data_IF_829226207666
#
_entry.id   IF_829226207666
#
_cell.length_a   1.000
_cell.length_b   1.000
_cell.length_c   1.000
_cell.angle_alpha   90.00
_cell.angle_beta   90.00
_cell.angle_gamma   90.00
#
_symmetry.space_group_name_H-M   'P 1'
#
loop_
_entity.id
_entity.type
_entity.pdbx_description
1 polymer ?
#
# COMPACT_ATOMS: atom_id res chain seq x y z
N UNK A 1 18.15 -19.13 -1.51
CA UNK A 1 17.39 -18.95 -0.22
C UNK A 1 17.54 -17.46 -0.17
N UNK A 2 16.57 -17.36 0.55
CA UNK A 2 16.34 -16.41 0.45
C UNK A 2 16.41 -15.91 2.16
N UNK A 3 17.07 -15.15 2.96
CA UNK A 3 18.01 -15.19 4.72
C UNK A 3 16.36 -14.66 5.43
N UNK A 4 15.94 -15.27 6.83
CA UNK A 4 15.31 -15.02 7.27
C UNK A 4 14.93 -13.43 7.15
N UNK A 5 15.51 -12.54 6.93
CA UNK A 5 15.68 -11.00 6.68
C UNK A 5 15.23 -10.52 5.73
N UNK A 6 15.22 -11.14 4.45
CA UNK A 6 14.84 -10.96 3.27
C UNK A 6 13.48 -10.99 2.59
N UNK A 7 13.08 -10.22 2.11
CA UNK A 7 11.92 -9.86 1.43
C UNK A 7 11.91 -9.45 0.27
N UNK A 8 10.77 -10.01 -0.35
CA UNK A 8 10.61 -9.49 -2.33
C UNK A 8 9.09 -9.17 -1.87
N UNK A 9 8.26 -8.18 -2.49
CA UNK A 9 7.24 -7.59 -2.68
C UNK A 9 7.32 -7.56 -4.53
N UNK A 10 6.60 -8.26 -5.29
CA UNK A 10 6.03 -8.19 -5.95
C UNK A 10 4.27 -7.98 -6.31
N UNK A 11 4.47 -6.48 -7.36
CA UNK A 11 2.80 -6.12 -7.65
C UNK A 11 2.76 -6.01 -9.14
N UNK A 12 2.23 -7.16 -9.75
CA UNK A 12 2.00 -7.01 -11.10
C UNK A 12 0.51 -6.33 -11.82
N UNK A 13 0.89 -5.29 -12.53
CA UNK A 13 0.20 -4.34 -13.16
C UNK A 13 -0.07 -4.82 -14.86
N UNK A 14 -1.81 -5.29 -14.87
CA UNK A 14 -1.85 -5.68 -16.16
C UNK A 14 -2.79 -4.51 -17.02
N UNK A 15 -2.28 -3.33 -16.35
CA UNK A 15 -2.65 -1.56 -16.92
C UNK A 15 -1.52 -1.44 -18.15
N UNK A 16 -2.03 0.07 -18.46
CA UNK A 16 -0.95 0.42 -19.72
C UNK A 16 0.02 0.95 -18.06
N UNK A 17 1.60 1.12 -18.86
CA UNK A 17 2.57 1.55 -17.97
C UNK A 17 2.31 3.02 -17.76
N UNK A 18 2.67 3.48 -16.26
CA UNK A 18 2.62 4.60 -15.49
C UNK A 18 3.79 5.60 -15.85
N UNK A 19 3.12 6.82 -17.02
CA UNK A 19 4.39 7.55 -17.89
C UNK A 19 5.32 8.04 -16.60
N UNK A 20 4.78 8.51 -15.33
CA UNK A 20 5.56 9.69 -14.82
C UNK A 20 5.61 9.43 -13.07
N UNK A 21 6.14 8.42 -12.75
CA UNK A 21 6.32 7.84 -11.35
C UNK A 21 7.87 7.42 -11.25
N UNK A 22 8.89 8.17 -10.95
CA UNK A 22 10.42 7.27 -11.00
C UNK A 22 10.51 7.46 -9.21
N UNK A 23 11.15 6.41 -9.05
CA UNK A 23 11.06 6.00 -7.63
C UNK A 23 9.57 4.86 -7.22
N UNK A 24 9.90 4.44 -6.15
CA UNK A 24 9.49 3.26 -5.49
C UNK A 24 7.77 4.20 -5.18
N UNK A 25 6.61 3.42 -5.66
CA UNK A 25 5.80 4.09 -5.31
C UNK A 25 5.19 3.59 -4.21
N UNK A 26 3.72 4.43 -3.77
CA UNK A 26 3.53 4.55 -2.73
C UNK A 26 2.57 3.28 -2.23
N UNK A 27 2.34 2.55 -3.02
CA UNK A 27 1.80 1.16 -2.62
C UNK A 27 2.80 -0.17 -2.63
N UNK A 28 4.02 0.23 -2.98
CA UNK A 28 5.04 -0.94 -2.46
C UNK A 28 5.24 -0.50 -1.37
N UNK A 29 5.87 0.74 -0.92
CA UNK A 29 5.74 1.07 0.37
C UNK A 29 4.79 0.95 1.40
N UNK A 30 3.77 0.84 0.92
CA UNK A 30 2.24 0.29 1.69
C UNK A 30 2.50 -1.24 2.15
N UNK A 31 2.50 -1.34 0.74
CA UNK A 31 3.30 -3.77 1.27
C UNK A 31 4.10 -3.31 2.59
N UNK A 32 5.38 -2.82 2.17
CA UNK A 32 6.05 -3.05 3.15
C UNK A 32 5.89 -2.48 4.66
N UNK A 33 5.82 -1.41 5.08
CA UNK A 33 4.54 -0.99 6.34
C UNK A 33 3.94 -1.97 6.44
N UNK A 34 3.11 -2.66 5.89
CA UNK A 34 2.61 -3.76 6.30
C UNK A 34 3.13 -5.05 6.70
N UNK A 35 4.17 -5.04 6.29
CA UNK A 35 5.35 -6.35 6.58
C UNK A 35 5.61 -6.21 7.89
N UNK A 36 6.22 -4.87 7.90
CA UNK A 36 6.56 -4.48 9.20
C UNK A 36 5.78 -4.94 10.52
N UNK A 37 4.53 -3.88 9.92
CA UNK A 37 3.36 -3.43 11.34
C UNK A 37 2.92 -5.13 11.66
N UNK A 38 2.89 -6.46 10.31
CA UNK A 38 2.60 -7.78 10.96
C UNK A 38 3.72 -8.41 12.15
N UNK A 39 4.97 -7.50 11.99
CA UNK A 39 5.99 -8.09 13.27
C UNK A 39 6.06 -7.36 14.52
N UNK A 40 5.04 -6.17 13.82
CA UNK A 40 4.96 -5.34 14.96
C UNK A 40 5.89 -4.42 15.57
N UNK A 41 6.47 -4.03 14.13
CA UNK A 41 7.57 -2.78 13.81
C UNK A 41 7.51 -2.01 13.03
N UNK A 42 7.81 -0.88 12.77
CA UNK A 42 8.08 0.27 11.92
C UNK A 42 9.35 0.58 11.47
N UNK A 43 10.93 -0.34 12.09
CA UNK A 43 11.64 -0.12 11.95
C UNK A 43 12.48 -0.76 10.93
N UNK A 44 13.01 -0.28 9.54
CA UNK A 44 13.44 -1.55 8.70
C UNK A 44 14.64 -2.30 9.76
N UNK A 45 15.32 -2.17 10.31
CA UNK A 45 16.75 -2.77 11.31
C UNK A 45 17.48 -3.38 9.88
N UNK A 46 17.60 -4.41 10.05
CA UNK A 46 18.50 -5.32 9.36
C UNK A 46 17.61 -6.57 8.48
N UNK A 47 16.76 -5.59 7.86
CA UNK A 47 15.64 -6.17 6.45
C UNK A 47 15.85 -5.68 5.57
N UNK A 48 15.83 -6.54 4.61
CA UNK A 48 16.09 -6.33 3.19
C UNK A 48 15.07 -6.48 2.65
N UNK A 49 14.12 -5.41 2.15
CA UNK A 49 13.15 -5.43 1.13
C UNK A 49 13.12 -5.05 -0.09
N UNK A 50 13.39 -6.03 -1.14
CA UNK A 50 13.07 -5.40 -2.53
C UNK A 50 11.74 -5.42 -2.57
N UNK A 51 11.33 -4.42 -3.65
CA UNK A 51 9.81 -4.72 -4.78
C UNK A 51 10.36 -4.24 -6.08
N UNK A 52 9.23 -4.54 -6.47
CA UNK A 52 9.06 -4.80 -8.12
C UNK A 52 7.62 -4.25 -7.95
N UNK A 53 7.27 -3.28 -9.37
CA UNK A 53 5.81 -3.38 -10.28
C UNK A 53 6.31 -3.54 -11.43
N UNK A 54 5.50 -4.78 -11.96
CA UNK A 54 6.11 -5.47 -13.59
C UNK A 54 5.01 -5.02 -13.91
N UNK A 55 4.83 -4.38 -15.05
CA UNK A 55 4.01 -4.26 -15.98
C UNK A 55 3.82 -5.57 -17.08
N UNK A 56 2.73 -6.70 -16.81
CA UNK A 56 2.29 -7.64 -17.90
C UNK A 56 2.98 -7.37 -19.38
N UNK A 57 2.02 -5.96 -19.51
CA UNK A 57 1.72 -6.17 -21.57
C UNK A 57 3.27 -5.32 -21.89
N UNK A 58 3.92 -5.25 -21.62
CA UNK A 58 5.53 -4.59 -21.79
C UNK A 58 6.27 -5.06 -21.35
N UNK A 59 6.08 -6.09 -19.61
CA UNK A 59 7.54 -6.41 -19.23
C UNK A 59 8.72 -5.41 -18.96
N UNK A 60 8.12 -4.32 -18.79
CA UNK A 60 9.03 -2.70 -18.04
C UNK A 60 8.69 -3.35 -16.74
N UNK A 61 9.59 -3.24 -15.76
CA UNK A 61 9.81 -3.03 -14.43
C UNK A 61 9.95 -1.83 -13.46
N UNK A 62 9.61 -1.29 -12.36
CA UNK A 62 9.90 -0.39 -12.07
C UNK A 62 10.27 -0.66 -10.44
N UNK A 63 11.77 -1.16 -9.98
CA UNK A 63 11.97 -1.99 -9.07
C UNK A 63 12.47 -1.05 -8.27
N UNK A 64 12.90 -1.41 -6.87
CA UNK A 64 14.02 -0.29 -5.61
C UNK A 64 13.82 -1.23 -4.55
N UNK A 65 14.74 -1.09 -3.72
CA UNK A 65 14.76 -1.15 -2.24
C UNK A 65 14.66 -0.51 -1.15
N UNK A 66 13.53 -1.24 0.02
CA UNK A 66 13.10 -0.21 0.44
C UNK A 66 13.71 0.34 1.19
N UNK A 67 14.27 1.83 1.57
CA UNK A 67 14.62 2.67 2.39
C UNK A 67 14.19 2.97 4.23
N UNK A 68 14.55 3.44 5.53
CA UNK A 68 13.88 3.59 6.40
C UNK A 68 13.04 5.10 5.75
N UNK A 69 13.27 5.70 5.19
CA UNK A 69 12.89 7.32 4.72
C UNK A 69 11.82 6.77 3.74
N UNK A 70 11.55 6.08 3.25
CA UNK A 70 10.30 5.46 2.56
C UNK A 70 9.08 5.02 3.86
N UNK A 71 9.49 4.48 4.39
CA UNK A 71 8.59 4.18 5.49
C UNK A 71 8.10 4.92 6.16
N UNK A 72 9.10 6.31 6.48
CA UNK A 72 8.59 7.50 7.52
C UNK A 72 7.73 8.28 6.65
N UNK A 73 8.05 8.11 5.36
CA UNK A 73 7.47 9.21 4.49
C UNK A 73 5.90 8.68 4.21
N UNK A 74 5.65 7.15 3.85
CA UNK A 74 4.24 6.93 3.69
C UNK A 74 3.86 6.64 5.36
N UNK A 75 4.19 7.05 6.33
CA UNK A 75 3.63 6.96 8.00
C UNK A 75 3.10 8.16 7.50
N UNK A 76 3.94 9.41 7.59
CA UNK A 76 3.68 10.64 7.49
C UNK A 76 2.28 11.24 6.89
N UNK A 77 2.53 10.68 5.45
CA UNK A 77 1.34 10.60 4.15
C UNK A 77 0.24 10.18 4.98
N UNK A 78 0.36 8.55 5.15
CA UNK A 78 -0.90 8.57 5.95
C UNK A 78 -1.82 8.89 7.15
N UNK A 79 -1.37 9.80 8.31
CA UNK A 79 -1.46 10.65 9.14
C UNK A 79 -1.78 11.67 8.94
N UNK A 80 -1.42 12.64 7.39
CA UNK A 80 -1.78 13.71 6.72
C UNK A 80 -3.01 13.20 6.32
N UNK A 81 -3.58 12.03 5.54
CA UNK A 81 -4.56 12.01 4.99
C UNK A 81 -5.53 11.45 5.82
N UNK A 82 -5.07 11.08 7.01
CA UNK A 82 -6.53 10.80 8.36
C UNK A 82 -6.40 12.37 8.79
N UNK A 83 -6.15 13.17 8.89
CA UNK A 83 -6.24 14.67 9.52
C UNK A 83 -7.00 14.66 8.54
N UNK A 84 -7.17 15.13 7.28
CA UNK A 84 -7.27 15.27 6.35
C UNK A 84 -8.92 14.55 6.46
N UNK A 85 -8.88 13.40 6.09
CA UNK A 85 -10.67 12.47 6.38
C UNK A 85 -11.22 12.70 7.92
N UNK A 86 -10.53 13.49 8.74
CA UNK A 86 -11.31 13.91 9.78
C UNK A 86 -12.05 15.21 9.50
N UNK A 87 -11.63 16.04 8.80
CA UNK A 87 -12.43 17.51 8.22
C UNK A 87 -13.84 17.06 7.52
N UNK A 88 -14.20 15.86 7.11
CA UNK A 88 -15.20 15.30 6.71
C UNK A 88 -16.14 14.64 7.60
N UNK A 89 -15.88 14.03 8.50
CA UNK A 89 -16.73 13.59 9.80
C UNK A 89 -17.86 14.92 10.03
N UNK A 90 -18.96 14.81 10.30
CA UNK A 90 -20.15 15.47 10.18
C UNK A 90 -20.15 15.79 12.04
N UNK A 91 -19.88 17.01 12.32
CA UNK A 91 -19.24 17.18 14.19
C UNK A 91 -20.54 16.63 14.67
N UNK A 92 -21.88 16.53 14.04
CA UNK A 92 -23.04 16.33 14.99
C UNK A 92 -23.46 14.91 15.13
N UNK A 93 -23.06 14.36 14.19
CA UNK A 93 -23.58 12.63 14.42
C UNK A 93 -22.79 11.81 14.21
N UNK A 94 -22.33 11.43 15.73
CA UNK A 94 -22.33 10.14 16.43
C UNK A 94 -22.10 8.97 15.27
N UNK A 95 -23.41 8.89 15.20
CA UNK A 95 -23.88 7.22 14.57
C UNK A 95 -23.41 7.40 12.77
N UNK A 96 -23.34 8.56 11.94
CA UNK A 96 -23.04 8.71 10.43
C UNK A 96 -21.37 8.58 10.82
N UNK A 97 -20.45 8.76 11.43
CA UNK A 97 -19.06 8.90 11.57
C UNK A 97 -18.36 7.48 12.45
N UNK A 98 -19.65 6.55 12.53
CA UNK A 98 -19.05 5.15 12.76
C UNK A 98 -18.30 4.66 11.72
N UNK A 99 -16.79 4.29 12.43
CA UNK A 99 -16.30 3.18 11.22
C UNK A 99 -17.43 1.85 11.17
N UNK A 100 -17.32 2.00 9.74
CA UNK A 100 -18.28 0.81 8.77
C UNK A 100 -18.10 -0.45 9.93
N UNK A 101 -18.37 -1.66 9.58
CA UNK A 101 -17.77 -2.89 10.12
C UNK A 101 -17.42 -3.26 8.71
N UNK A 102 -16.46 -4.25 8.86
CA UNK A 102 -15.49 -4.99 7.75
C UNK A 102 -16.55 -5.90 6.93
N UNK A 103 -17.64 -5.98 7.38
CA UNK A 103 -18.65 -6.75 7.02
C UNK A 103 -19.98 -5.64 6.06
N UNK A 104 -19.63 -4.69 6.28
CA UNK A 104 -21.09 -3.40 5.57
C UNK A 104 -21.31 -3.71 4.58
N UNK A 105 -20.29 -4.11 3.52
CA UNK A 105 -19.83 -3.83 2.49
C UNK A 105 -19.84 -5.42 1.80
N UNK A 106 -20.79 -5.52 1.38
CA UNK A 106 -21.25 -6.93 0.88
C UNK A 106 -20.66 -7.02 -0.65
N UNK A 107 -19.66 -8.18 -0.55
CA UNK A 107 -18.90 -8.38 -1.70
C UNK A 107 -19.72 -8.75 -2.98
N UNK A 108 -19.63 -7.89 -4.11
CA UNK A 108 -20.67 -7.50 -4.74
C UNK A 108 -20.41 -8.67 -6.04
N UNK A 109 -20.65 -9.85 -5.58
CA UNK A 109 -20.53 -11.17 -6.77
C UNK A 109 -21.45 -10.43 -8.29
N UNK A 110 -20.87 -9.76 -9.10
CA UNK A 110 -21.24 -9.76 -10.29
C UNK A 110 -20.36 -10.61 -11.17
N UNK A 111 -21.71 -11.17 -11.55
CA UNK A 111 -22.05 -12.52 -12.41
C UNK A 111 -21.51 -12.17 -14.07
N UNK A 112 -21.01 -10.98 -13.74
CA UNK A 112 -20.69 -10.31 -15.27
C UNK A 112 -19.01 -9.51 -15.15
N UNK A 113 -18.20 -10.39 -15.54
CA UNK A 113 -16.67 -9.78 -15.77
C UNK A 113 -16.97 -8.59 -16.84
N UNK A 114 -16.39 -7.46 -16.81
CA UNK A 114 -16.79 -6.71 -18.05
C UNK A 114 -15.76 -7.23 -19.46
N UNK A 115 -16.38 -7.43 -20.59
CA UNK A 115 -16.24 -7.69 -21.57
C UNK A 115 -15.60 -6.59 -22.30
#
# INVERSE_FOLDING_TARGET
MFGDNNYLILDWKSGKESLDVSGITDQLRMYALKILLKQKNTQIENRHIDVYEVYLPSLHEKSGTIQQEDIDNIITKILEDVEYQKQFLVEQDAERNQPLNHTAFTRTSSGKKCI
#
